data_IF_865152112334
#
_entry.id   IF_865152112334
#
_cell.length_a   1.000
_cell.length_b   1.000
_cell.length_c   1.000
_cell.angle_alpha   90.00
_cell.angle_beta   90.00
_cell.angle_gamma   90.00
#
_symmetry.space_group_name_H-M   'P 1'
#
loop_
_entity.id
_entity.type
_entity.pdbx_description
1 polymer ?
#
# COMPACT_ATOMS: atom_id res chain seq x y z
N UNK A 1 -27.31 -16.40 -42.73
CA UNK A 1 -25.77 -15.02 -42.66
C UNK A 1 -25.79 -14.28 -41.25
N UNK A 2 -26.72 -13.74 -40.96
CA UNK A 2 -27.19 -12.79 -40.08
C UNK A 2 -27.03 -12.98 -38.46
N UNK A 3 -27.77 -14.02 -38.46
CA UNK A 3 -27.33 -15.18 -37.20
C UNK A 3 -26.48 -16.09 -36.60
N UNK A 4 -25.82 -16.01 -37.73
CA UNK A 4 -24.37 -16.56 -37.44
C UNK A 4 -23.38 -15.46 -36.94
N UNK A 5 -23.54 -14.56 -37.70
CA UNK A 5 -22.84 -13.07 -37.86
C UNK A 5 -22.74 -12.27 -35.98
N UNK A 6 -24.59 -12.80 -36.02
CA UNK A 6 -24.60 -12.13 -34.25
C UNK A 6 -24.13 -12.87 -33.68
N UNK A 7 -23.94 -14.57 -33.53
CA UNK A 7 -23.42 -15.16 -32.48
C UNK A 7 -22.05 -14.76 -32.50
N UNK A 8 -21.06 -14.88 -33.52
CA UNK A 8 -19.48 -14.58 -34.23
C UNK A 8 -19.47 -13.31 -32.74
N UNK A 9 -20.27 -12.53 -33.31
CA UNK A 9 -19.82 -10.87 -32.37
C UNK A 9 -20.47 -11.35 -30.72
N UNK A 10 -21.04 -11.80 -30.47
CA UNK A 10 -21.29 -12.12 -29.09
C UNK A 10 -20.12 -12.77 -28.15
N UNK A 11 -19.99 -13.50 -28.92
CA UNK A 11 -19.00 -14.78 -28.38
C UNK A 11 -17.95 -13.72 -28.31
N UNK A 12 -16.89 -13.08 -29.26
CA UNK A 12 -16.06 -12.34 -29.20
C UNK A 12 -16.01 -11.36 -28.25
N UNK A 13 -17.35 -10.50 -28.38
CA UNK A 13 -17.32 -9.55 -27.05
C UNK A 13 -17.21 -9.99 -25.41
N UNK A 14 -17.67 -11.09 -25.14
CA UNK A 14 -17.82 -11.94 -24.14
C UNK A 14 -16.08 -12.20 -23.73
N UNK A 15 -15.16 -13.37 -24.38
CA UNK A 15 -13.96 -13.08 -24.47
C UNK A 15 -13.58 -11.98 -24.37
N UNK A 16 -13.32 -11.27 -25.12
CA UNK A 16 -12.56 -9.51 -24.34
C UNK A 16 -13.22 -9.41 -23.05
N UNK A 17 -13.72 -9.22 -22.88
CA UNK A 17 -14.53 -8.84 -21.71
C UNK A 17 -14.18 -9.71 -20.10
N UNK A 18 -13.61 -11.08 -20.70
CA UNK A 18 -13.08 -11.94 -19.41
C UNK A 18 -11.60 -11.76 -19.24
N UNK A 19 -10.82 -10.85 -20.65
CA UNK A 19 -9.65 -11.41 -20.68
C UNK A 19 -8.98 -9.67 -20.02
N UNK A 20 -10.30 -8.59 -20.21
CA UNK A 20 -9.88 -7.44 -19.20
C UNK A 20 -9.92 -8.10 -17.84
N UNK A 21 -10.66 -8.56 -17.30
CA UNK A 21 -10.72 -8.53 -16.11
C UNK A 21 -9.46 -9.84 -15.39
N UNK A 22 -9.06 -10.58 -16.43
CA UNK A 22 -8.07 -11.23 -15.72
C UNK A 22 -6.37 -10.12 -15.58
N UNK A 23 -6.59 -9.14 -16.16
CA UNK A 23 -5.39 -8.05 -16.46
C UNK A 23 -4.93 -6.96 -15.31
N UNK A 24 -6.25 -7.16 -14.11
CA UNK A 24 -6.52 -6.30 -12.96
C UNK A 24 -5.77 -6.49 -11.58
N UNK A 25 -4.56 -7.61 -12.16
CA UNK A 25 -4.11 -7.49 -10.70
C UNK A 25 -2.36 -6.47 -10.46
N UNK A 26 -2.97 -5.66 -10.21
CA UNK A 26 -1.73 -4.32 -10.10
C UNK A 26 -1.03 -4.88 -8.83
N UNK A 27 0.03 -5.01 -9.05
CA UNK A 27 0.67 -5.72 -7.78
C UNK A 27 1.07 -3.78 -6.88
N UNK A 28 0.07 -3.95 -5.53
CA UNK A 28 0.49 -2.77 -5.05
C UNK A 28 1.75 -2.73 -4.38
N UNK A 29 2.74 -1.56 -5.00
CA UNK A 29 4.25 -1.09 -4.65
C UNK A 29 3.96 -0.52 -3.71
N UNK A 30 4.13 -1.27 -2.27
CA UNK A 30 4.03 -0.55 -1.14
C UNK A 30 5.37 0.59 -0.96
N UNK A 31 5.59 1.69 -0.57
CA UNK A 31 5.85 2.91 -0.21
C UNK A 31 6.12 3.60 0.54
N UNK A 32 7.55 4.25 1.15
CA UNK A 32 7.24 5.25 1.92
C UNK A 32 6.39 5.87 2.13
N UNK A 33 6.25 7.13 0.82
CA UNK A 33 5.08 8.12 0.66
C UNK A 33 3.83 7.64 0.42
N UNK A 34 3.60 6.52 0.23
CA UNK A 34 2.47 5.79 0.24
C UNK A 34 1.78 5.50 1.45
N UNK A 35 2.41 4.30 1.68
CA UNK A 35 1.54 3.61 3.55
C UNK A 35 2.37 3.72 4.06
N UNK A 36 3.24 3.78 4.32
CA UNK A 36 4.54 3.81 5.55
C UNK A 36 4.25 5.29 6.44
N UNK A 37 4.42 6.00 5.00
CA UNK A 37 4.22 7.54 5.93
C UNK A 37 2.83 7.90 7.06
N UNK A 38 1.56 7.44 6.06
CA UNK A 38 0.49 7.77 6.74
C UNK A 38 0.35 6.53 8.23
N UNK A 39 1.27 5.68 8.37
CA UNK A 39 1.36 5.11 9.47
C UNK A 39 1.66 5.56 10.47
N UNK A 40 3.23 6.14 10.45
CA UNK A 40 3.91 6.73 11.29
C UNK A 40 3.92 7.82 11.54
N UNK A 41 2.82 9.09 11.02
CA UNK A 41 2.45 10.17 11.17
C UNK A 41 1.42 10.36 12.05
N UNK A 42 0.17 8.75 11.55
CA UNK A 42 -0.81 8.65 12.16
C UNK A 42 -0.16 8.19 14.17
N UNK A 43 0.39 7.08 13.82
CA UNK A 43 0.47 6.45 15.45
C UNK A 43 2.45 6.73 15.95
N UNK A 44 3.29 7.40 15.35
CA UNK A 44 4.27 7.83 15.90
C UNK A 44 4.58 8.93 15.91
N UNK A 45 4.31 9.69 15.36
CA UNK A 45 4.95 11.48 15.32
C UNK A 45 3.98 11.77 16.89
N UNK A 46 2.90 11.79 16.99
CA UNK A 46 2.69 12.23 18.19
C UNK A 46 3.54 12.11 19.46
N UNK A 47 4.21 11.33 19.71
CA UNK A 47 5.19 11.00 20.31
C UNK A 47 6.69 11.35 20.12
N UNK A 48 7.05 11.41 18.90
CA UNK A 48 8.36 11.28 18.20
C UNK A 48 8.53 12.36 17.15
N UNK A 49 8.02 13.15 17.86
CA UNK A 49 8.37 14.99 17.21
C UNK A 49 9.26 15.65 18.14
N UNK A 50 9.59 16.86 17.49
CA UNK A 50 10.47 17.63 18.25
C UNK A 50 10.17 18.10 19.37
N UNK A 51 10.84 18.12 20.49
CA UNK A 51 10.05 18.37 21.72
C UNK A 51 9.40 17.52 22.41
N UNK A 52 8.85 15.95 21.39
CA UNK A 52 7.99 15.21 22.03
C UNK A 52 8.60 13.94 22.99
N UNK A 53 8.05 13.17 23.91
CA UNK A 53 8.17 12.63 24.86
C UNK A 53 8.89 11.37 23.94
N UNK A 54 9.09 11.02 23.06
CA UNK A 54 9.80 10.17 21.93
C UNK A 54 11.16 10.11 22.05
N UNK A 55 12.65 9.39 22.13
CA UNK A 55 13.75 9.63 22.40
C UNK A 55 14.54 10.39 21.11
N UNK A 56 13.77 10.22 19.98
CA UNK A 56 13.98 10.09 18.62
C UNK A 56 12.81 11.15 18.15
N UNK A 57 12.97 11.58 16.70
CA UNK A 57 11.97 12.37 15.67
C UNK A 57 12.15 11.32 14.72
N UNK A 58 10.30 11.19 14.17
CA UNK A 58 9.99 10.44 13.22
C UNK A 58 9.38 11.66 12.17
N UNK A 59 9.64 12.51 11.92
CA UNK A 59 8.40 13.69 11.22
C UNK A 59 9.56 13.76 9.62
N UNK A 60 10.41 12.95 9.34
CA UNK A 60 11.00 13.00 8.21
C UNK A 60 11.56 11.75 8.10
N UNK A 61 11.70 11.03 6.06
CA UNK A 61 12.07 10.08 5.66
C UNK A 61 13.48 9.48 6.65
N UNK A 62 14.35 10.34 6.41
CA UNK A 62 15.52 10.39 7.06
C UNK A 62 15.83 10.18 8.78
N UNK A 63 14.72 10.41 9.21
CA UNK A 63 15.17 10.15 10.87
C UNK A 63 14.35 8.59 10.87
N UNK A 64 13.07 8.06 10.17
CA UNK A 64 12.45 7.00 10.59
C UNK A 64 13.93 6.02 10.02
N UNK A 65 14.25 6.29 9.05
CA UNK A 65 15.28 4.99 8.07
C UNK A 65 15.86 3.87 9.15
N UNK A 66 16.85 4.74 10.30
CA UNK A 66 17.60 4.19 10.27
C UNK A 66 17.15 3.23 12.21
N UNK A 67 16.18 3.77 11.88
CA UNK A 67 15.30 2.73 13.43
C UNK A 67 13.99 2.04 12.60
N UNK A 68 13.93 1.74 11.57
CA UNK A 68 12.99 0.58 10.72
C UNK A 68 12.87 -0.50 11.47
N UNK A 69 14.41 -1.62 11.69
CA UNK A 69 14.31 -2.67 11.98
C UNK A 69 13.67 -2.71 13.69
N UNK A 70 13.87 -1.67 14.45
CA UNK A 70 13.74 -1.46 15.79
C UNK A 70 12.24 -0.67 15.96
N UNK A 71 11.68 -0.27 15.31
CA UNK A 71 10.26 -0.50 15.00
C UNK A 71 9.50 -1.18 14.85
N UNK A 72 9.61 -1.92 13.72
CA UNK A 72 9.20 -3.63 13.44
C UNK A 72 9.12 -4.51 14.75
N UNK A 73 10.40 -4.38 15.91
CA UNK A 73 10.67 -5.27 16.99
C UNK A 73 9.24 -4.80 18.15
N UNK A 74 9.42 -3.43 18.41
CA UNK A 74 8.78 -2.91 19.37
C UNK A 74 7.36 -2.76 18.80
N UNK A 75 6.94 -2.82 17.56
CA UNK A 75 5.07 -3.09 17.27
C UNK A 75 4.78 -4.63 17.23
N UNK A 76 5.81 -5.22 16.90
CA UNK A 76 6.05 -6.60 17.14
C UNK A 76 5.95 -7.48 18.25
N UNK A 77 6.31 -6.71 19.54
CA UNK A 77 5.89 -6.99 20.89
C UNK A 77 5.10 -6.14 21.45
N UNK A 78 4.15 -5.68 20.59
CA UNK A 78 3.26 -4.28 21.20
C UNK A 78 3.67 -3.56 22.14
N UNK A 79 4.91 -2.71 22.18
CA UNK A 79 5.57 -2.49 23.20
C UNK A 79 5.04 -0.80 22.77
N UNK A 80 5.06 -0.64 21.58
CA UNK A 80 4.53 1.08 21.21
C UNK A 80 4.74 0.63 19.51
N UNK A 81 3.43 1.31 18.96
CA UNK A 81 2.99 2.91 19.11
C UNK A 81 1.93 2.45 20.37
#
# INVERSE_FOLDING_TARGET
>A
MNTVRNLVTLVCSASALALSMAAQAQDHEITYNGEVAKIINENCVICHREGGIGPMQFETYEQVRPWAPLIQLRVANREMP
#
